data_IF_371634569334
#
_entry.id   IF_371634569334
#
_cell.length_a   1.000
_cell.length_b   1.000
_cell.length_c   1.000
_cell.angle_alpha   90.00
_cell.angle_beta   90.00
_cell.angle_gamma   90.00
#
_symmetry.space_group_name_H-M   'P 1'
#
loop_
_entity.id
_entity.type
_entity.pdbx_description
1 polymer ?
#
# COMPACT_ATOMS: atom_id res chain seq x y z
N UNK A 1 2.61 20.59 -19.38
CA UNK A 1 3.79 20.92 -18.34
C UNK A 1 3.55 19.31 -17.69
N UNK A 2 4.25 18.97 -18.09
CA UNK A 2 4.61 17.45 -17.56
C UNK A 2 4.68 17.60 -15.95
N UNK A 3 3.32 16.81 -15.27
CA UNK A 3 3.30 16.82 -13.80
C UNK A 3 4.35 15.35 -13.60
N UNK A 4 5.54 15.48 -13.16
CA UNK A 4 6.24 14.56 -12.27
C UNK A 4 5.41 13.61 -11.50
N UNK A 5 4.61 12.70 -11.71
CA UNK A 5 4.13 11.74 -10.91
C UNK A 5 5.33 11.31 -9.50
N UNK A 6 4.79 10.96 -8.54
CA UNK A 6 5.91 11.07 -7.39
C UNK A 6 5.63 9.66 -7.07
N UNK A 7 6.10 8.83 -6.53
CA UNK A 7 5.98 7.86 -5.68
C UNK A 7 5.79 7.81 -4.48
N UNK A 8 4.90 7.76 -4.02
CA UNK A 8 4.50 7.77 -2.33
C UNK A 8 4.67 6.63 -2.17
N UNK A 9 5.65 6.84 -1.16
CA UNK A 9 5.28 5.70 0.40
C UNK A 9 4.72 5.75 1.57
N UNK A 10 3.68 4.84 1.85
CA UNK A 10 2.88 5.05 2.89
C UNK A 10 3.71 4.31 4.07
N UNK A 11 3.68 5.35 4.68
CA UNK A 11 4.05 5.07 6.38
C UNK A 11 4.47 3.69 6.69
N UNK A 12 5.47 3.65 7.03
CA UNK A 12 6.03 2.29 7.36
C UNK A 12 4.93 1.30 8.37
N UNK A 13 4.07 -0.03 7.70
CA UNK A 13 3.32 -0.88 7.99
C UNK A 13 3.64 -2.00 8.84
N UNK A 14 5.43 -1.88 9.19
CA UNK A 14 5.30 -2.79 10.40
C UNK A 14 4.65 -2.69 11.59
N UNK A 15 4.27 -1.58 12.04
CA UNK A 15 3.22 -1.87 13.27
C UNK A 15 2.23 -1.63 12.83
N UNK A 16 1.47 -1.08 11.69
CA UNK A 16 0.57 -0.88 11.67
C UNK A 16 -0.19 -2.24 10.53
N UNK A 17 -1.50 -2.27 10.94
CA UNK A 17 -2.32 -3.25 9.91
C UNK A 17 -2.68 -2.35 8.44
N UNK A 18 -3.11 -0.79 8.85
CA UNK A 18 -3.83 -0.15 7.87
C UNK A 18 -2.89 1.03 8.80
N UNK A 19 -3.77 2.56 7.45
CA UNK A 19 -3.13 3.82 8.33
C UNK A 19 -4.75 4.24 8.17
N UNK A 20 -4.99 5.09 9.44
CA UNK A 20 -6.22 5.78 9.52
C UNK A 20 -5.66 7.31 9.92
N UNK A 21 -6.02 8.29 8.67
CA UNK A 21 -5.46 9.71 9.06
C UNK A 21 -7.10 10.59 9.66
N UNK A 22 -6.86 11.78 10.16
CA UNK A 22 -7.45 12.91 10.28
C UNK A 22 -6.70 13.92 9.77
N UNK A 23 -6.75 14.74 8.76
CA UNK A 23 -6.33 15.67 8.30
C UNK A 23 -6.91 16.98 7.89
N UNK A 24 -6.50 17.99 8.59
CA UNK A 24 -6.80 19.45 8.25
C UNK A 24 -5.47 20.34 7.70
N UNK A 25 -5.52 20.70 7.18
CA UNK A 25 -4.18 21.46 6.03
C UNK A 25 -4.75 22.57 5.35
N UNK A 26 -3.42 23.20 4.98
CA UNK A 26 -4.30 24.32 4.23
C UNK A 26 -3.88 23.62 2.84
N UNK A 27 -5.25 24.59 2.33
CA UNK A 27 -5.20 23.76 0.92
C UNK A 27 -3.80 23.05 -0.68
N UNK A 28 -3.13 24.48 -0.06
CA UNK A 28 -1.64 24.40 -0.83
C UNK A 28 -0.53 23.72 -0.26
N UNK A 29 -0.68 22.64 0.41
CA UNK A 29 0.02 21.51 1.18
C UNK A 29 -0.82 20.36 0.75
N UNK A 30 -1.61 20.20 0.26
CA UNK A 30 -1.68 18.52 -0.25
C UNK A 30 -1.31 18.22 -1.45
N UNK A 31 -1.11 16.91 -1.41
CA UNK A 31 -0.16 15.75 -1.90
C UNK A 31 -0.30 16.38 -3.48
N UNK A 32 0.95 16.29 -4.63
CA UNK A 32 0.96 16.58 -5.76
C UNK A 32 0.29 15.07 -6.26
N UNK A 33 0.41 14.83 -7.75
CA UNK A 33 -0.42 13.87 -8.16
C UNK A 33 0.69 12.26 -8.24
N UNK A 34 0.21 11.50 -7.66
CA UNK A 34 0.98 10.35 -6.85
C UNK A 34 0.24 8.93 -7.32
N UNK A 35 1.16 8.00 -6.78
CA UNK A 35 -0.04 6.71 -6.45
C UNK A 35 1.13 5.96 -5.92
N UNK A 36 0.43 4.51 -5.18
CA UNK A 36 1.25 4.04 -3.92
C UNK A 36 0.01 2.54 -3.90
N UNK A 37 0.98 1.25 -3.50
CA UNK A 37 0.25 -0.28 -3.36
C UNK A 37 -0.49 -0.34 -2.64
N UNK A 38 -1.48 0.48 -2.57
CA UNK A 38 -2.74 0.52 -1.39
C UNK A 38 -4.14 0.80 -1.43
N UNK A 39 -4.52 0.32 -1.14
CA UNK A 39 -6.07 1.04 -1.16
C UNK A 39 -6.69 2.16 -0.40
N UNK A 40 -7.19 3.37 -0.74
CA UNK A 40 -7.00 4.67 -0.39
C UNK A 40 -8.48 4.53 -0.19
N UNK A 41 -9.45 4.92 0.42
CA UNK A 41 -10.75 5.58 0.65
C UNK A 41 -10.24 6.72 1.83
N UNK A 42 -10.67 8.18 1.04
CA UNK A 42 -11.04 9.75 1.56
C UNK A 42 -12.62 9.68 1.43
N UNK A 43 -12.74 10.63 2.48
CA UNK A 43 -13.86 11.12 2.94
C UNK A 43 -13.54 12.21 3.40
N UNK A 44 -14.73 13.76 2.51
CA UNK A 44 -14.39 14.38 2.29
C UNK A 44 -15.04 15.56 3.50
N UNK A 45 -14.51 16.08 4.48
CA UNK A 45 -15.62 16.47 5.69
C UNK A 45 -15.44 17.85 5.35
N UNK A 46 -14.98 18.74 4.97
CA UNK A 46 -15.26 19.69 4.81
C UNK A 46 -13.90 20.36 3.25
N UNK A 47 -14.60 21.21 2.26
CA UNK A 47 -14.12 21.46 1.75
C UNK A 47 -14.51 20.97 0.11
N UNK A 48 -14.22 21.78 -1.26
CA UNK A 48 -14.62 21.13 -2.54
C UNK A 48 -13.34 21.17 -3.34
N UNK A 49 -13.54 20.58 -4.45
CA UNK A 49 -12.46 20.67 -5.54
C UNK A 49 -12.65 19.88 -6.30
N UNK A 50 -11.19 19.11 -7.41
CA UNK A 50 -11.27 18.58 -8.21
C UNK A 50 -10.24 17.38 -7.60
N UNK A 51 -10.91 16.02 -8.34
CA UNK A 51 -10.48 14.57 -8.01
C UNK A 51 -9.69 14.00 -9.13
N UNK A 52 -8.24 13.57 -9.57
CA UNK A 52 -7.88 12.82 -10.61
C UNK A 52 -7.82 11.96 -10.35
N UNK A 53 -8.46 10.37 -10.83
CA UNK A 53 -8.46 9.06 -10.59
C UNK A 53 -7.99 8.48 -11.95
N UNK A 54 -6.95 8.34 -11.83
CA UNK A 54 -6.62 7.69 -13.23
C UNK A 54 -6.70 8.42 -14.38
N UNK A 55 -7.75 7.99 -15.43
CA UNK A 55 -7.81 8.67 -16.26
C UNK A 55 -8.98 10.02 -16.73
N UNK A 56 -9.30 10.23 -15.36
CA UNK A 56 -10.77 10.84 -14.88
C UNK A 56 -10.45 12.22 -14.55
N UNK A 57 -10.93 13.38 -14.63
CA UNK A 57 -11.24 14.33 -13.38
C UNK A 57 -12.49 14.67 -13.04
N UNK A 58 -12.96 14.79 -12.05
CA UNK A 58 -14.12 14.99 -11.21
C UNK A 58 -14.14 15.98 -10.12
N UNK A 59 -15.20 16.96 -10.15
CA UNK A 59 -15.13 17.79 -8.95
C UNK A 59 -15.64 16.82 -7.96
N UNK A 60 -15.48 17.10 -6.43
CA UNK A 60 -15.83 16.79 -5.27
C UNK A 60 -16.25 17.77 -4.00
N UNK A 61 -16.91 17.40 -2.92
CA UNK A 61 -17.73 18.45 -2.49
C UNK A 61 -17.66 17.76 -0.68
N UNK A 62 -17.63 18.77 0.12
CA UNK A 62 -18.02 18.07 1.42
C UNK A 62 -19.03 16.88 1.34
N UNK A 63 -18.91 15.41 2.09
CA UNK A 63 -19.64 14.53 1.96
C UNK A 63 -19.05 13.51 1.26
N UNK A 64 -18.42 14.04 -0.02
CA UNK A 64 -17.70 12.99 -1.00
C UNK A 64 -16.78 11.76 -0.21
N UNK A 65 -16.96 10.61 -0.57
CA UNK A 65 -16.24 9.60 0.14
C UNK A 65 -15.88 8.47 -1.80
N UNK A 66 -14.70 8.65 -1.77
CA UNK A 66 -14.30 7.74 -2.52
C UNK A 66 -13.45 6.41 -2.00
N UNK A 67 -12.91 5.47 -3.16
CA UNK A 67 -11.98 4.36 -2.87
C UNK A 67 -11.61 4.42 -4.33
N UNK A 68 -9.56 4.67 -3.96
CA UNK A 68 -8.59 4.73 -5.43
C UNK A 68 -8.13 3.10 -5.08
N UNK A 69 -8.47 2.16 -6.13
CA UNK A 69 -7.67 1.02 -5.79
C UNK A 69 -5.63 1.24 -6.05
N UNK A 70 -5.05 0.12 -5.50
CA UNK A 70 -3.61 0.36 -5.50
C UNK A 70 -3.16 0.34 -7.11
N UNK A 71 -2.24 1.40 -6.57
CA UNK A 71 -0.92 1.40 -8.43
C UNK A 71 -2.12 2.65 -8.96
N UNK A 72 -3.38 2.77 -8.58
CA UNK A 72 -3.97 4.23 -9.10
C UNK A 72 -3.40 5.45 -9.21
N UNK A 73 -2.91 6.40 -10.37
CA UNK A 73 -2.51 7.80 -10.64
C UNK A 73 -3.62 8.77 -9.99
N UNK A 74 -3.25 9.12 -8.91
CA UNK A 74 -4.61 10.34 -8.48
C UNK A 74 -4.12 11.14 -7.43
N UNK A 75 -4.90 12.44 -7.38
CA UNK A 75 -4.61 13.53 -6.55
C UNK A 75 -6.29 13.94 -6.19
N UNK A 76 -6.11 14.35 -4.99
CA UNK A 76 -7.77 15.59 -4.03
C UNK A 76 -6.90 16.81 -4.59
N UNK A 77 -7.29 17.64 -5.40
CA UNK A 77 -7.15 19.30 -5.37
C UNK A 77 -8.37 20.09 -5.41
N UNK A 78 -7.89 20.82 -3.83
CA UNK A 78 -8.90 21.40 -3.10
C UNK A 78 -8.59 22.97 -3.72
N UNK A 79 -10.14 23.36 -3.74
CA UNK A 79 -10.50 25.14 -4.36
C UNK A 79 -9.58 25.91 -3.12
N UNK A 80 -8.62 26.87 -3.43
CA UNK A 80 -7.83 27.60 -2.31
C UNK A 80 -9.09 28.64 -1.25
N UNK A 81 -10.14 28.74 -1.76
CA UNK A 81 -11.28 29.35 -0.76
C UNK A 81 -12.25 28.36 -0.37
N UNK A 82 -11.71 26.59 -0.10
CA UNK A 82 -13.14 25.84 -0.20
C UNK A 82 -12.73 25.59 1.64
N UNK A 83 -11.83 26.94 2.71
CA UNK A 83 -11.53 26.19 3.76
C UNK A 83 -12.69 26.95 4.77
N UNK A 84 -12.16 26.51 6.18
CA UNK A 84 -12.68 26.57 6.96
C UNK A 84 -12.60 28.22 8.04
N UNK A 85 -13.01 28.48 8.90
CA UNK A 85 -12.59 30.02 9.28
C UNK A 85 -10.94 29.80 9.93
N UNK A 86 -10.55 28.57 10.05
CA UNK A 86 -8.80 28.31 10.33
C UNK A 86 -7.95 28.10 9.15
N UNK A 87 -8.75 28.64 7.87
CA UNK A 87 -7.89 28.51 6.65
C UNK A 87 -7.57 26.85 6.15
N UNK A 88 -8.64 26.23 6.73
CA UNK A 88 -8.03 24.37 6.61
C UNK A 88 -8.76 23.70 5.72
N UNK A 89 -8.56 22.97 4.79
CA UNK A 89 -9.55 21.44 4.83
C UNK A 89 -9.61 20.40 5.31
N UNK A 90 -10.88 19.94 5.10
CA UNK A 90 -10.88 18.55 6.25
C UNK A 90 -11.42 17.23 5.81
N UNK A 91 -10.60 16.00 5.84
CA UNK A 91 -10.90 14.98 5.20
C UNK A 91 -10.10 13.53 6.24
N UNK A 92 -11.05 12.70 5.99
CA UNK A 92 -10.60 11.47 6.73
C UNK A 92 -9.55 10.65 5.71
N UNK A 93 -9.47 9.94 5.94
CA UNK A 93 -8.33 8.87 5.01
C UNK A 93 -8.27 7.35 5.60
N UNK A 94 -8.13 6.23 4.72
CA UNK A 94 -7.67 5.11 5.19
C UNK A 94 -7.14 5.01 4.02
N UNK A 95 -6.11 4.14 4.34
CA UNK A 95 -5.29 3.40 3.16
C UNK A 95 -4.77 1.99 4.12
N UNK A 96 -4.86 1.16 2.94
CA UNK A 96 -4.48 -0.37 3.61
C UNK A 96 -3.89 -1.21 2.46
N UNK A 97 -3.03 -2.24 2.34
CA UNK A 97 -2.89 -3.04 1.23
C UNK A 97 -3.33 -3.91 0.89
N UNK A 98 -3.55 -4.45 -0.25
CA UNK A 98 -4.13 -5.95 -0.63
C UNK A 98 -4.03 -7.13 0.26
N UNK A 99 -2.52 -7.42 0.58
CA UNK A 99 -2.77 -8.15 1.51
C UNK A 99 -2.77 -7.94 3.19
N UNK A 100 -3.04 -6.93 3.70
CA UNK A 100 -4.05 -6.69 4.95
C UNK A 100 -6.08 -7.43 4.42
N UNK A 101 -6.50 -7.21 2.89
CA UNK A 101 -7.45 -7.56 2.96
C UNK A 101 -7.37 -9.19 3.20
N UNK A 102 -6.15 -9.84 2.38
CA UNK A 102 -6.28 -11.05 2.19
C UNK A 102 -6.47 -11.96 3.61
N UNK A 103 -5.39 -11.21 4.59
CA UNK A 103 -5.22 -11.53 6.06
C UNK A 103 -6.54 -12.04 6.77
N UNK A 104 -7.22 -10.64 6.20
CA UNK A 104 -8.48 -10.55 7.16
C UNK A 104 -9.48 -11.91 6.76
N UNK A 105 -9.23 -11.91 5.49
CA UNK A 105 -10.14 -13.51 4.49
C UNK A 105 -9.65 -14.60 5.15
N UNK A 106 -8.60 -14.80 5.48
CA UNK A 106 -7.89 -16.03 5.90
C UNK A 106 -8.57 -16.20 7.44
N UNK A 107 -8.26 -15.15 8.24
CA UNK A 107 -8.51 -15.55 9.43
C UNK A 107 -9.86 -15.10 10.33
N UNK A 108 -10.50 -14.21 9.22
CA UNK A 108 -11.90 -14.00 10.16
C UNK A 108 -12.91 -14.72 9.05
N UNK A 109 -13.84 -15.97 9.09
CA UNK A 109 -14.78 -16.33 8.32
C UNK A 109 -16.04 -15.67 8.19
N UNK A 110 -16.31 -14.38 9.62
CA UNK A 110 -17.28 -13.55 9.43
C UNK A 110 -17.02 -12.44 8.23
N UNK A 111 -15.70 -12.02 7.66
CA UNK A 111 -15.67 -11.18 7.07
C UNK A 111 -15.48 -12.06 5.15
N UNK A 112 -14.74 -13.12 5.39
CA UNK A 112 -14.65 -13.88 4.28
C UNK A 112 -15.98 -14.66 3.57
N UNK A 113 -17.16 -14.71 4.78
CA UNK A 113 -18.56 -14.92 3.90
C UNK A 113 -19.65 -14.05 2.94
N UNK A 114 -18.52 -12.41 4.13
CA UNK A 114 -19.56 -11.54 3.43
C UNK A 114 -18.52 -10.63 1.74
N UNK A 115 -17.55 -11.21 1.38
CA UNK A 115 -16.97 -10.60 0.58
C UNK A 115 -16.84 -12.13 -0.43
N UNK A 116 -17.12 -12.99 -0.23
CA UNK A 116 -16.99 -14.29 -0.69
C UNK A 116 -16.95 -14.26 -2.24
N UNK A 117 -18.30 -13.81 -2.56
CA UNK A 117 -18.90 -13.76 -4.07
C UNK A 117 -17.98 -11.71 -4.71
N UNK A 118 -17.06 -11.18 -4.02
CA UNK A 118 -17.37 -9.36 -4.40
C UNK A 118 -15.69 -10.03 -5.24
N UNK A 119 -15.71 -8.93 -6.62
CA UNK A 119 -14.99 -8.50 -6.56
C UNK A 119 -13.74 -7.61 -6.68
N UNK A 120 -12.64 -7.92 -6.11
CA UNK A 120 -11.84 -5.94 -5.86
C UNK A 120 -11.74 -4.95 -7.46
N UNK A 121 -12.58 -4.28 -6.85
CA UNK A 121 -12.43 -3.38 -8.85
C UNK A 121 -11.18 -2.26 -8.90
N UNK A 122 -10.89 -2.79 -9.82
CA UNK A 122 -9.75 -2.45 -10.59
C UNK A 122 -9.60 -0.92 -10.77
N UNK A 123 -10.94 0.01 -10.66
CA UNK A 123 -11.17 1.29 -10.84
C UNK A 123 -11.84 2.27 -9.68
N UNK A 124 -11.05 3.42 -9.57
CA UNK A 124 -11.87 4.23 -8.67
C UNK A 124 -13.69 4.07 -8.71
N UNK A 125 -13.78 4.06 -7.36
CA UNK A 125 -15.14 4.48 -6.72
C UNK A 125 -15.65 5.33 -6.15
N UNK A 126 -16.67 6.32 -6.72
CA UNK A 126 -17.57 7.12 -6.07
C UNK A 126 -18.68 6.48 -5.31
N UNK A 127 -18.49 6.86 -3.78
CA UNK A 127 -19.85 6.11 -2.99
C UNK A 127 -20.74 7.36 -3.25
N UNK A 128 -22.05 7.15 -3.24
CA UNK A 128 -23.18 8.02 -3.31
C UNK A 128 -24.50 7.40 -2.59
N UNK A 129 -24.92 8.70 -1.68
CA UNK A 129 -26.53 8.87 -1.13
C UNK A 129 -25.67 7.47 0.18
N UNK A 130 -26.65 6.24 0.22
CA UNK A 130 -26.50 5.74 1.80
C UNK A 130 -25.31 4.86 1.67
N UNK A 131 -24.39 4.87 0.76
CA UNK A 131 -23.31 3.88 0.91
C UNK A 131 -21.98 5.20 1.33
N UNK A 132 -22.10 6.57 1.20
CA UNK A 132 -21.56 7.49 1.12
C UNK A 132 -21.58 7.79 2.95
N UNK A 133 -22.80 7.84 2.94
CA UNK A 133 -23.36 7.81 4.67
C UNK A 133 -23.07 6.80 5.09
N UNK A 134 -23.03 5.66 4.93
CA UNK A 134 -22.65 5.00 5.70
C UNK A 134 -20.98 4.55 6.39
N UNK A 135 -20.10 4.32 5.13
CA UNK A 135 -18.79 4.46 4.89
C UNK A 135 -18.72 5.73 6.05
N UNK A 136 -18.85 6.86 5.89
CA UNK A 136 -18.33 8.28 6.39
C UNK A 136 -18.27 8.26 7.63
N UNK A 137 -19.99 7.70 8.41
CA UNK A 137 -20.01 6.64 9.41
C UNK A 137 -19.10 6.37 9.88
N UNK A 138 -18.34 5.56 9.23
CA UNK A 138 -17.35 4.43 9.99
C UNK A 138 -15.81 5.18 9.79
N UNK A 139 -16.28 6.05 9.07
CA UNK A 139 -15.07 6.57 9.23
C UNK A 139 -14.76 7.54 10.49
N UNK A 140 -15.85 8.23 10.83
CA UNK A 140 -15.81 9.22 11.80
C UNK A 140 -15.54 8.40 13.12
N UNK A 141 -16.47 7.01 13.14
CA UNK A 141 -16.24 5.97 14.30
C UNK A 141 -14.51 5.59 14.80
N UNK A 142 -13.86 5.79 13.55
CA UNK A 142 -12.13 5.33 13.99
C UNK A 142 -11.36 6.50 14.38
N UNK A 143 -11.80 7.93 14.48
CA UNK A 143 -11.37 8.55 15.29
C UNK A 143 -11.54 8.40 17.02
N UNK A 144 -10.74 7.19 17.50
CA UNK A 144 -11.04 6.77 18.66
C UNK A 144 -9.49 6.79 18.98
N UNK A 145 -8.80 6.70 20.08
CA UNK A 145 -7.59 6.97 20.44
C UNK A 145 -6.81 5.54 20.73
N UNK A 146 -7.87 4.99 20.49
CA UNK A 146 -7.59 2.77 20.98
C UNK A 146 -7.63 2.17 19.61
N UNK A 147 -6.45 1.72 19.43
CA UNK A 147 -6.28 1.47 17.93
C UNK A 147 -6.68 -0.36 18.07
N UNK A 148 -7.08 -1.11 18.93
CA UNK A 148 -8.26 -2.59 18.94
C UNK A 148 -9.36 -1.75 18.56
N UNK A 149 -10.42 -0.99 19.20
CA UNK A 149 -11.24 -0.27 18.50
C UNK A 149 -11.42 -0.28 17.25
N UNK A 150 -9.93 0.99 17.06
CA UNK A 150 -9.95 1.03 15.19
C UNK A 150 -10.04 -0.10 14.46
N UNK A 151 -9.25 -0.85 14.87
CA UNK A 151 -9.05 -2.53 14.15
C UNK A 151 -10.47 -2.83 13.95
N UNK A 152 -11.32 -2.96 14.76
CA UNK A 152 -13.02 -3.33 15.03
C UNK A 152 -13.50 -2.41 13.90
N UNK A 153 -13.22 -1.54 13.99
CA UNK A 153 -13.97 -0.57 12.99
C UNK A 153 -13.13 -1.05 11.45
N UNK A 154 -12.38 -1.04 11.16
CA UNK A 154 -11.80 -1.37 10.08
C UNK A 154 -12.52 -2.87 9.59
N UNK A 155 -12.46 -3.81 10.87
CA UNK A 155 -12.96 -4.97 10.09
C UNK A 155 -14.44 -5.15 9.69
N UNK A 156 -15.39 -4.14 10.48
CA UNK A 156 -16.61 -3.30 9.89
C UNK A 156 -16.49 -2.68 8.86
N UNK A 157 -15.79 -2.01 8.39
CA UNK A 157 -15.77 -1.23 7.46
C UNK A 157 -15.10 -1.84 5.67
N UNK A 158 -14.52 -2.69 6.21
CA UNK A 158 -14.40 -3.86 4.74
C UNK A 158 -15.81 -4.27 3.98
N UNK A 159 -16.31 -5.37 4.52
CA UNK A 159 -16.97 -5.64 3.71
C UNK A 159 -18.29 -4.79 3.20
N UNK A 160 -18.77 -3.33 4.11
CA UNK A 160 -19.60 -2.51 3.78
C UNK A 160 -19.10 -1.63 2.60
N UNK A 161 -17.93 -1.33 2.77
CA UNK A 161 -16.99 -0.79 1.50
C UNK A 161 -16.94 -1.96 0.27
N UNK A 162 -16.46 -3.19 0.14
CA UNK A 162 -16.29 -4.12 -0.87
C UNK A 162 -17.80 -4.62 -1.60
N UNK A 163 -19.11 -4.22 -0.39
CA UNK A 163 -20.42 -4.85 -1.15
C UNK A 163 -21.43 -3.19 -1.10
N UNK A 164 -20.69 -2.15 -1.21
CA UNK A 164 -21.64 -1.34 -1.28
C UNK A 164 -21.98 -1.32 -2.91
N UNK A 165 -23.29 -1.34 -3.34
CA UNK A 165 -24.15 -1.36 -4.16
C UNK A 165 -24.28 -0.20 -4.59
N UNK A 166 -24.42 1.10 -4.24
CA UNK A 166 -24.60 2.78 -4.59
C UNK A 166 -23.22 3.55 -4.75
N UNK A 167 -22.32 3.51 -6.27
CA UNK A 167 -21.64 4.28 -6.26
C UNK A 167 -21.70 3.59 -7.91
N UNK A 168 -20.58 4.79 -7.99
CA UNK A 168 -20.05 5.42 -10.03
C UNK A 168 -19.13 5.08 -10.07
N UNK A 169 -18.58 5.20 -11.04
CA UNK A 169 -16.75 4.93 -11.31
C UNK A 169 -16.20 6.20 -11.01
N UNK A 170 -15.37 6.38 -10.35
CA UNK A 170 -14.47 7.79 -10.72
C UNK A 170 -13.71 7.70 -11.16
N UNK A 171 -13.09 6.70 -11.88
CA UNK A 171 -11.97 7.08 -12.92
C UNK A 171 -11.49 5.30 -13.33
N UNK A 172 -11.29 4.98 -14.46
CA UNK A 172 -10.46 4.06 -14.99
C UNK A 172 -9.07 4.05 -14.80
N UNK A 173 -8.16 3.08 -14.42
CA UNK A 173 -6.81 2.81 -14.41
C UNK A 173 -6.46 3.28 -15.49
N UNK A 174 -5.82 4.88 -15.83
CA UNK A 174 -4.66 5.35 -16.76
C UNK A 174 -4.26 4.09 -17.55
N UNK A 175 -4.09 3.48 -18.98
CA UNK A 175 -3.38 2.50 -19.63
C UNK A 175 -2.04 2.77 -18.83
N UNK A 176 -1.47 1.85 -17.88
CA UNK A 176 -0.30 1.76 -16.89
C UNK A 176 0.17 0.99 -17.87
N UNK A 177 1.38 1.49 -18.38
CA UNK A 177 2.67 0.72 -19.42
C UNK A 177 2.37 -0.54 -18.72
N UNK A 178 2.01 -1.68 -19.31
CA UNK A 178 2.05 -2.95 -19.25
C UNK A 178 3.42 -3.33 -18.44
N UNK A 179 4.04 -2.11 -18.26
CA UNK A 179 5.64 -2.31 -17.19
C UNK A 179 5.30 -2.26 -15.86
N UNK A 180 4.48 -1.29 -15.22
CA UNK A 180 4.02 -1.06 -14.16
C UNK A 180 2.88 -2.10 -13.50
N UNK A 181 1.77 -2.76 -14.53
CA UNK A 181 1.59 -3.97 -13.78
C UNK A 181 2.53 -5.15 -14.19
N UNK A 182 3.05 -5.41 -14.54
CA UNK A 182 4.11 -6.61 -14.89
C UNK A 182 5.16 -6.14 -13.47
N UNK A 183 5.34 -5.27 -13.18
CA UNK A 183 6.22 -4.40 -12.03
C UNK A 183 5.57 -5.10 -10.52
N UNK A 184 4.32 -4.76 -10.80
CA UNK A 184 3.37 -5.39 -9.32
C UNK A 184 3.25 -6.87 -9.14
N UNK A 185 2.60 -7.61 -10.54
CA UNK A 185 2.81 -8.94 -10.35
C UNK A 185 4.22 -9.62 -9.59
N UNK A 186 5.23 -9.40 -10.10
CA UNK A 186 6.69 -9.54 -9.62
C UNK A 186 7.33 -8.99 -8.33
N UNK A 187 6.82 -7.89 -8.18
CA UNK A 187 7.06 -7.48 -6.69
C UNK A 187 5.89 -8.78 -5.57
N UNK A 188 4.74 -8.53 -5.89
CA UNK A 188 3.95 -9.97 -5.23
C UNK A 188 4.17 -10.80 -5.28
N UNK A 189 5.22 -11.59 -6.57
CA UNK A 189 5.82 -12.85 -6.38
C UNK A 189 6.51 -12.92 -5.76
N UNK A 190 7.74 -11.98 -5.43
CA UNK A 190 9.17 -12.00 -4.85
C UNK A 190 8.32 -11.69 -2.82
N UNK A 191 7.24 -11.25 -2.68
CA UNK A 191 6.71 -11.43 -0.94
C UNK A 191 6.56 -12.52 -0.58
N UNK A 192 5.73 -13.19 -1.80
CA UNK A 192 5.31 -14.40 -1.58
C UNK A 192 6.08 -15.56 -1.31
N UNK A 193 7.40 -15.84 -2.24
CA UNK A 193 8.37 -16.63 -2.75
C UNK A 193 9.12 -16.53 -2.35
N UNK A 194 9.84 -15.35 -1.64
CA UNK A 194 11.20 -14.91 -1.36
C UNK A 194 12.08 -15.92 -0.27
N UNK A 195 12.06 -16.21 0.63
CA UNK A 195 11.88 -17.58 1.51
C UNK A 195 12.44 -18.49 0.58
N UNK A 196 12.21 -18.97 -0.23
CA UNK A 196 12.62 -20.18 -1.50
C UNK A 196 13.45 -19.60 -2.67
N UNK A 197 14.22 -20.19 -3.59
CA UNK A 197 15.08 -20.07 -4.66
C UNK A 197 13.81 -19.54 -5.43
N UNK A 198 14.19 -18.25 -6.45
CA UNK A 198 13.30 -17.88 -7.00
C UNK A 198 14.11 -17.96 -8.41
N UNK A 199 13.62 -18.89 -9.58
CA UNK A 199 14.10 -19.06 -10.91
C UNK A 199 13.81 -17.92 -11.73
N UNK A 200 15.30 -17.43 -12.17
CA UNK A 200 15.05 -16.20 -13.07
C UNK A 200 14.16 -16.70 -14.83
N UNK A 201 14.09 -17.72 -15.02
CA UNK A 201 13.27 -18.01 -15.58
C UNK A 201 11.60 -18.04 -15.53
N UNK A 202 11.15 -18.74 -14.38
CA UNK A 202 9.24 -18.68 -13.47
C UNK A 202 9.85 -16.92 -13.38
N UNK A 203 9.68 -16.46 -12.65
CA UNK A 203 9.58 -14.96 -13.12
C UNK A 203 9.53 -14.12 -14.40
N UNK A 204 10.76 -14.78 -15.47
CA UNK A 204 10.43 -14.60 -16.50
C UNK A 204 9.05 -14.54 -16.98
N UNK A 205 8.73 -15.60 -16.93
CA UNK A 205 7.11 -16.70 -18.09
C UNK A 205 6.08 -15.73 -16.95
N UNK A 206 5.78 -15.42 -15.96
CA UNK A 206 4.95 -14.65 -14.97
C UNK A 206 5.23 -13.26 -15.34
N UNK A 207 6.21 -12.64 -15.65
CA UNK A 207 6.30 -11.40 -16.08
C UNK A 207 5.77 -11.36 -18.02
N UNK A 208 5.28 -12.80 -18.82
CA UNK A 208 5.46 -12.44 -19.94
C UNK A 208 6.34 -12.53 -20.70
N UNK A 209 7.89 -12.80 -20.23
CA UNK A 209 8.82 -12.23 -20.82
C UNK A 209 9.77 -13.61 -20.94
N UNK A 210 10.62 -13.48 -22.01
CA UNK A 210 12.10 -14.66 -21.98
C UNK A 210 13.17 -13.90 -21.13
N UNK A 211 13.85 -14.68 -20.68
CA UNK A 211 15.35 -14.81 -19.39
C UNK A 211 15.69 -13.53 -19.70
N UNK A 212 16.32 -12.85 -21.33
CA UNK A 212 17.25 -11.83 -21.11
C UNK A 212 16.29 -10.51 -21.45
N UNK A 213 15.39 -10.72 -22.18
CA UNK A 213 13.98 -9.35 -22.16
C UNK A 213 13.81 -8.76 -20.36
N UNK A 214 13.38 -9.82 -19.91
CA UNK A 214 13.29 -9.19 -18.49
C UNK A 214 14.40 -8.78 -17.48
N UNK A 215 15.37 -9.94 -17.66
CA UNK A 215 16.77 -9.01 -16.60
C UNK A 215 17.10 -7.98 -17.43
N UNK A 216 16.70 -7.51 -18.34
CA UNK A 216 16.96 -5.75 -19.43
C UNK A 216 16.22 -4.57 -18.63
N UNK A 217 15.04 -5.52 -19.06
CA UNK A 217 13.44 -4.47 -18.46
C UNK A 217 13.62 -4.32 -17.02
N UNK A 218 13.94 -5.45 -16.22
CA UNK A 218 13.91 -5.45 -14.71
C UNK A 218 15.40 -4.37 -14.39
N UNK A 219 16.18 -4.38 -14.77
CA UNK A 219 17.10 -3.52 -14.74
C UNK A 219 17.00 -1.95 -14.91
N UNK A 220 16.05 -1.94 -16.31
CA UNK A 220 15.88 -0.36 -16.11
C UNK A 220 15.18 0.01 -15.93
N UNK A 221 13.60 -0.56 -15.07
CA UNK A 221 12.89 0.03 -14.18
C UNK A 221 13.12 -0.14 -13.26
N UNK A 222 13.69 -0.73 -12.73
CA UNK A 222 14.63 -0.89 -11.65
C UNK A 222 15.71 -0.19 -11.01
N UNK A 223 16.42 0.03 -11.98
CA UNK A 223 18.29 0.57 -11.38
C UNK A 223 18.89 -0.55 -11.08
N UNK A 224 18.66 -1.82 -10.66
CA UNK A 224 18.93 -2.76 -10.59
C UNK A 224 18.78 -4.26 -10.58
N UNK A 225 19.49 -5.51 -10.88
CA UNK A 225 19.28 -6.51 -10.99
C UNK A 225 18.12 -7.31 -10.64
N UNK A 226 17.44 -8.39 -10.90
CA UNK A 226 16.43 -8.57 -10.45
C UNK A 226 17.05 -9.60 -9.00
N UNK A 227 18.14 -10.51 -9.07
CA UNK A 227 18.63 -11.02 -7.94
C UNK A 227 19.06 -9.86 -6.70
N UNK A 228 19.56 -9.10 -7.05
CA UNK A 228 19.77 -7.81 -6.01
C UNK A 228 18.65 -7.38 -5.14
N UNK A 229 17.94 -7.34 -5.60
CA UNK A 229 16.20 -6.71 -5.79
C UNK A 229 15.34 -7.93 -4.20
N UNK A 230 15.58 -9.45 -5.05
CA UNK A 230 15.05 -10.33 -3.93
C UNK A 230 16.15 -10.18 -2.64
N UNK A 231 17.54 -10.35 -3.21
CA UNK A 231 18.40 -9.98 -1.82
C UNK A 231 18.04 -8.67 -1.01
N UNK A 232 17.85 -7.79 -1.25
CA UNK A 232 17.35 -6.59 -0.99
C UNK A 232 15.95 -6.62 0.02
N UNK A 233 15.53 -7.51 -0.71
CA UNK A 233 13.99 -7.47 0.13
C UNK A 233 14.36 -8.75 1.38
N UNK A 234 15.05 -10.08 1.18
CA UNK A 234 15.21 -10.26 2.53
C UNK A 234 16.31 -10.24 3.37
N UNK A 235 17.13 -9.46 2.79
CA UNK A 235 17.63 -8.44 4.11
C UNK A 235 16.64 -7.69 4.67
N UNK A 236 16.14 -7.04 4.12
CA UNK A 236 15.02 -5.77 4.67
C UNK A 236 13.93 -6.67 5.82
N UNK A 237 13.41 -8.27 5.72
CA UNK A 237 12.99 -8.89 6.03
C UNK A 237 14.10 -8.96 7.18
N UNK A 238 15.12 -9.72 7.53
CA UNK A 238 15.95 -9.94 8.28
C UNK A 238 15.74 -9.10 9.48
N UNK A 239 16.23 -7.41 9.18
CA UNK A 239 16.24 -6.66 9.48
C UNK A 239 14.86 -6.64 10.93
N UNK A 240 13.88 -7.00 10.23
CA UNK A 240 12.27 -6.85 10.86
C UNK A 240 12.48 -7.90 12.03
N UNK A 241 12.64 -9.41 11.66
CA UNK A 241 13.10 -10.24 12.41
C UNK A 241 14.13 -9.65 13.50
N UNK A 242 15.20 -9.11 13.04
CA UNK A 242 16.57 -9.03 13.84
C UNK A 242 15.71 -8.05 15.35
N UNK A 243 14.53 -7.21 15.24
CA UNK A 243 14.39 -6.39 16.18
C UNK A 243 12.70 -7.03 16.17
N UNK A 244 12.02 -7.90 15.64
CA UNK A 244 11.07 -8.33 16.83
C UNK A 244 11.12 -9.92 17.24
N UNK A 245 11.94 -10.38 17.47
CA UNK A 245 12.11 -11.83 17.68
C UNK A 245 13.96 -11.87 18.73
N UNK A 246 13.87 -13.07 19.48
CA UNK A 246 14.77 -13.47 20.01
C UNK A 246 15.75 -14.67 19.03
N UNK A 247 15.03 -14.88 18.11
CA UNK A 247 15.69 -15.77 17.05
C UNK A 247 17.08 -16.05 16.75
N UNK A 248 17.93 -17.07 16.90
CA UNK A 248 19.47 -17.07 16.55
C UNK A 248 19.61 -16.68 15.08
N UNK A 249 20.49 -15.73 14.63
CA UNK A 249 20.88 -15.43 13.63
C UNK A 249 21.38 -16.26 12.27
N UNK A 250 21.47 -17.45 12.83
CA UNK A 250 21.62 -18.53 11.56
C UNK A 250 20.12 -18.76 11.38
N UNK A 251 18.98 -18.98 12.65
CA UNK A 251 17.80 -19.04 12.17
C UNK A 251 17.08 -18.27 10.56
N UNK A 252 17.34 -16.74 11.17
CA UNK A 252 16.85 -16.16 10.55
C UNK A 252 17.54 -15.80 9.11
N UNK A 253 18.95 -16.20 9.35
CA UNK A 253 19.29 -16.36 7.94
C UNK A 253 18.52 -17.46 7.10
N UNK A 254 18.06 -18.67 7.61
CA UNK A 254 17.38 -19.53 6.70
C UNK A 254 15.66 -19.31 6.72
N UNK A 255 15.27 -18.28 7.74
CA UNK A 255 14.17 -18.33 7.68
C UNK A 255 13.63 -17.24 6.23
N UNK A 256 14.73 -16.17 5.85
CA UNK A 256 14.63 -15.23 5.15
C UNK A 256 15.19 -15.69 3.65
N UNK A 257 15.42 -17.43 3.22
CA UNK A 257 15.40 -17.39 1.90
C UNK A 257 17.65 -17.66 1.68
N UNK A 258 18.30 -17.09 2.94
CA UNK A 258 19.73 -17.55 2.47
C UNK A 258 19.87 -18.86 2.76
N UNK A 259 21.03 -19.43 1.99
CA UNK A 259 21.29 -20.93 1.73
C UNK A 259 22.65 -21.63 2.88
N UNK A 260 23.28 -19.93 2.99
CA UNK A 260 24.48 -19.82 4.19
C UNK A 260 24.81 -18.78 4.57
N UNK A 261 25.41 -18.96 5.92
CA UNK A 261 25.16 -18.04 6.99
C UNK A 261 26.18 -16.74 6.75
N UNK A 262 27.14 -17.39 6.24
CA UNK A 262 29.05 -16.19 6.18
C UNK A 262 28.39 -15.37 4.63
N UNK A 263 27.56 -15.79 3.50
CA UNK A 263 27.03 -14.89 2.72
C UNK A 263 26.23 -14.04 3.38
N UNK A 264 25.13 -14.51 4.01
CA UNK A 264 24.03 -13.80 4.79
C UNK A 264 24.91 -12.76 5.08
N UNK A 265 25.80 -13.18 6.25
CA UNK A 265 26.23 -12.12 7.01
C UNK A 265 27.26 -11.15 6.44
N UNK A 266 27.78 -11.16 5.26
CA UNK A 266 28.78 -10.52 4.56
C UNK A 266 27.69 -9.50 3.98
N UNK A 267 26.16 -10.06 3.36
CA UNK A 267 25.55 -9.29 2.15
C UNK A 267 24.85 -8.51 2.97
N UNK A 268 24.69 -8.75 4.53
CA UNK A 268 23.73 -7.93 5.42
C UNK A 268 24.74 -6.77 6.27
N UNK A 269 25.91 -6.98 6.31
CA UNK A 269 27.01 -5.81 6.97
C UNK A 269 26.90 -5.00 5.40
N UNK A 270 27.38 -5.67 4.10
CA UNK A 270 27.22 -5.14 2.85
C UNK A 270 26.42 -3.56 2.98
N UNK A 271 25.25 -4.59 2.88
CA UNK A 271 23.79 -3.52 3.12
C UNK A 271 23.26 -2.30 4.00
N UNK A 272 23.79 -2.50 5.09
CA UNK A 272 23.41 -2.13 6.87
C UNK A 272 24.40 -1.52 7.26
N UNK A 273 26.15 -1.80 6.39
CA UNK A 273 27.44 -1.35 7.35
C UNK A 273 27.43 -2.02 8.29
N UNK A 274 26.75 -2.67 9.10
CA UNK A 274 26.79 -3.31 10.76
C UNK A 274 27.12 -4.32 10.17
N UNK A 275 27.64 -6.10 11.15
CA UNK A 275 27.03 -7.31 11.61
C UNK A 275 25.26 -7.49 11.88
N UNK A 276 24.67 -8.58 11.34
CA UNK A 276 23.48 -8.90 12.18
C UNK A 276 23.44 -8.77 13.62
N UNK A 277 24.63 -9.22 14.40
CA UNK A 277 24.29 -9.53 15.87
C UNK A 277 24.68 -7.75 16.18
N UNK A 278 25.62 -7.17 15.66
CA UNK A 278 25.68 -5.91 16.61
C UNK A 278 24.81 -4.79 15.54
N UNK A 279 24.05 -5.41 14.71
CA UNK A 279 22.39 -4.43 14.35
C UNK A 279 21.67 -4.64 15.44
N UNK A 280 21.44 -6.14 16.29
CA UNK A 280 20.62 -6.39 16.97
C UNK A 280 20.98 -5.49 18.60
N UNK A 281 22.85 -5.46 18.53
CA UNK A 281 22.40 -5.14 20.05
C UNK A 281 22.67 -4.07 20.47
N UNK A 282 22.39 -2.80 18.64
CA UNK A 282 22.11 -1.38 18.84
C UNK A 282 20.51 -0.92 18.68
N UNK A 283 19.99 -1.88 18.84
CA UNK A 283 18.27 -2.01 19.11
C UNK A 283 18.17 -2.51 20.45
N UNK A 284 18.73 -3.05 21.33
CA UNK A 284 18.45 -3.38 22.62
C UNK A 284 19.19 -2.15 23.80
N UNK A 285 20.53 -1.12 23.14
CA UNK A 285 20.75 -0.45 24.02
C UNK A 285 20.35 1.28 23.71
N UNK A 286 19.49 1.16 22.70
CA UNK A 286 18.57 2.66 22.10
C UNK A 286 17.35 2.55 22.74
#
# INVERSE_FOLDING_TARGET
MDETITPYELPDTTNHSFFFLEVRIPPAVEAKLHRHDAWELLCVIRGYGKRTAGDTVQTFTAGDVALIPPGMIHRWAFAPDSIDADGHVHYLMVAFSHGFVERCLEMFPEVRNRLRDVSFPPHALHFMAKSAATLRNRLLRMRVPDELERLCEMLRLLPELFTAADHSLAGKPMRIERDVQRMQQICTYVMLHYTHPISLNDIAAEAGMNRSAFCSWFKRCKGMTFSQFVRQYRLHTACELLKSSDKHISEICYLVGFNDLPHFVRAFKQHMGVSPSRYREQLTHG
#
